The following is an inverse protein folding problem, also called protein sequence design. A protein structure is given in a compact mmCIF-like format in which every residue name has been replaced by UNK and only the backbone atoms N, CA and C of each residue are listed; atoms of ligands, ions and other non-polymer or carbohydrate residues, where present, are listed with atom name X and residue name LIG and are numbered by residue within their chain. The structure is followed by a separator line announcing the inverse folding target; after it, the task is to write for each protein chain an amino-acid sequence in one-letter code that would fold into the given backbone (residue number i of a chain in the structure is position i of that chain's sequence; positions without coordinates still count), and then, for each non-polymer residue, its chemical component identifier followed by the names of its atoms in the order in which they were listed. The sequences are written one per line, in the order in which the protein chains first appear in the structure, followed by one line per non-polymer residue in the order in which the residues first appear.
data_IF_680516763746
#
_entry.id   IF_680516763746
#
_cell.length_a   1.000
_cell.length_b   1.000
_cell.length_c   1.000
_cell.angle_alpha   90.00
_cell.angle_beta   90.00
_cell.angle_gamma   90.00
#
_symmetry.space_group_name_H-M   'P 1'
#
loop_
_entity.id
_entity.type
_entity.pdbx_description
1 polymer ?
#
# COMPACT_ATOMS: atom_id res chain seq x y z
N UNK A 1 -42.11 33.58 -5.44
CA UNK A 1 -41.50 32.05 -6.18
C UNK A 1 -40.15 32.13 -5.80
N UNK A 2 -39.63 31.93 -4.75
CA UNK A 2 -38.33 31.63 -4.72
C UNK A 2 -37.69 30.65 -3.96
N UNK A 3 -37.25 29.79 -4.47
CA UNK A 3 -36.81 28.32 -3.85
C UNK A 3 -35.39 28.89 -3.16
N UNK A 4 -35.29 28.39 -2.05
CA UNK A 4 -34.20 28.51 -0.67
C UNK A 4 -34.09 26.78 -1.24
N UNK A 5 -32.82 26.83 -2.11
CA UNK A 5 -32.34 25.19 -2.27
C UNK A 5 -31.31 25.21 -0.55
N UNK A 6 -32.17 24.68 0.38
CA UNK A 6 -31.39 23.91 1.63
C UNK A 6 -30.28 22.89 1.59
N UNK A 7 -29.12 23.59 1.21
CA UNK A 7 -27.56 22.91 1.26
C UNK A 7 -28.34 21.46 1.86
N UNK A 8 -28.24 20.38 1.75
CA UNK A 8 -28.36 18.92 1.93
C UNK A 8 -26.46 18.67 3.00
N UNK A 9 -26.90 18.71 4.02
CA UNK A 9 -25.57 18.59 4.48
C UNK A 9 -25.38 17.86 4.26
N UNK A 10 -24.34 17.05 3.63
CA UNK A 10 -23.66 15.60 3.65
C UNK A 10 -22.87 15.45 4.17
N UNK A 11 -23.39 14.51 4.71
CA UNK A 11 -22.67 13.62 5.81
C UNK A 11 -20.91 13.57 5.61
N UNK A 12 -20.32 13.51 6.65
CA UNK A 12 -18.34 14.20 6.24
C UNK A 12 -18.37 11.90 5.91
N UNK A 13 -17.73 12.19 4.90
CA UNK A 13 -16.77 10.97 4.22
C UNK A 13 -15.78 10.62 4.70
N UNK A 14 -15.67 9.66 5.58
CA UNK A 14 -14.65 9.22 6.91
C UNK A 14 -13.56 8.53 5.44
N UNK A 15 -12.27 8.94 5.20
CA UNK A 15 -11.22 8.31 3.91
C UNK A 15 -10.91 6.85 4.85
N UNK A 16 -11.09 5.54 4.23
CA UNK A 16 -10.70 4.45 4.52
C UNK A 16 -9.41 4.35 3.94
N UNK A 17 -8.95 3.03 4.49
CA UNK A 17 -7.39 2.88 3.73
C UNK A 17 -7.56 1.33 3.44
N UNK A 18 -6.86 0.59 2.44
CA UNK A 18 -7.15 -0.67 1.99
C UNK A 18 -5.55 -1.34 2.86
N UNK A 19 -5.51 -2.44 3.34
CA UNK A 19 -4.95 -2.58 3.47
C UNK A 19 -4.75 -4.67 3.82
N UNK A 20 -3.91 -5.52 4.47
CA UNK A 20 -3.55 -6.98 4.21
C UNK A 20 -3.55 -6.95 5.62
N UNK A 21 -4.26 -8.46 6.24
CA UNK A 21 -3.97 -9.50 7.15
C UNK A 21 -3.42 -10.65 6.86
N UNK A 22 -2.84 -11.25 5.70
CA UNK A 22 -2.45 -12.00 6.00
C UNK A 22 -1.39 -12.16 4.42
N UNK A 23 -0.40 -12.98 4.55
CA UNK A 23 0.32 -13.43 3.03
C UNK A 23 -0.49 -14.04 2.00
N UNK A 24 -0.29 -13.46 1.02
CA UNK A 24 -1.32 -14.48 -0.28
C UNK A 24 -0.28 -15.55 -0.05
N UNK A 25 -2.30 -16.20 -0.31
CA UNK A 25 -2.43 -17.85 -0.32
C UNK A 25 -1.73 -18.22 -1.89
N UNK A 26 -1.57 -17.62 -2.64
CA UNK A 26 -0.79 -18.12 -3.78
C UNK A 26 -0.04 -16.75 -4.35
N UNK A 27 0.98 -17.41 -5.52
CA UNK A 27 1.87 -16.73 -6.28
C UNK A 27 1.04 -16.29 -7.81
N UNK A 28 0.74 -15.19 -7.90
CA UNK A 28 -0.30 -14.53 -8.98
C UNK A 28 0.39 -14.43 -9.64
N UNK A 29 0.05 -14.94 -11.18
CA UNK A 29 0.79 -14.69 -12.15
C UNK A 29 -0.03 -13.57 -13.51
N UNK A 30 1.06 -12.72 -14.06
CA UNK A 30 0.30 -11.24 -14.93
C UNK A 30 1.03 -11.80 -16.25
N UNK A 31 0.66 -11.97 -17.49
CA UNK A 31 0.54 -11.72 -18.55
C UNK A 31 0.49 -10.38 -18.99
N UNK A 32 1.69 -10.10 -20.13
CA UNK A 32 1.57 -8.84 -21.14
C UNK A 32 0.06 -9.21 -22.07
N UNK A 33 -0.38 -8.31 -22.33
CA UNK A 33 -1.28 -8.21 -23.74
C UNK A 33 -0.81 -9.09 -25.13
N UNK A 34 0.17 -8.85 -25.46
CA UNK A 34 1.30 -9.81 -26.51
C UNK A 34 1.83 -11.29 -25.94
N UNK A 35 1.68 -11.87 -24.38
CA UNK A 35 1.95 -12.76 -23.91
C UNK A 35 3.00 -13.15 -23.62
N UNK A 36 4.25 -12.20 -24.08
CA UNK A 36 5.33 -12.50 -24.30
C UNK A 36 5.64 -12.45 -22.54
N UNK A 37 5.66 -11.27 -22.20
CA UNK A 37 5.99 -10.39 -20.57
C UNK A 37 5.49 -11.80 -19.50
N UNK A 38 6.17 -12.27 -18.69
CA UNK A 38 5.10 -12.73 -17.47
C UNK A 38 5.61 -12.47 -15.89
N UNK A 39 4.91 -12.00 -15.44
CA UNK A 39 5.38 -11.16 -13.77
C UNK A 39 4.67 -11.91 -13.42
N UNK A 40 5.69 -12.49 -11.53
CA UNK A 40 5.15 -13.26 -10.72
C UNK A 40 5.28 -12.37 -9.53
N UNK A 41 4.15 -12.61 -8.99
CA UNK A 41 4.25 -11.68 -7.11
C UNK A 41 3.45 -12.06 -6.37
N UNK A 42 3.94 -11.88 -4.93
CA UNK A 42 3.55 -12.30 -3.76
C UNK A 42 3.23 -11.03 -3.43
N UNK A 43 1.92 -10.81 -2.24
CA UNK A 43 2.06 -9.41 -1.67
C UNK A 43 1.59 -10.19 0.21
N UNK A 44 2.05 -9.05 1.15
CA UNK A 44 2.30 -9.65 2.68
C UNK A 44 1.97 -8.31 2.98
N UNK A 45 1.20 -8.34 4.36
CA UNK A 45 1.39 -6.96 5.60
C UNK A 45 2.81 -6.73 5.82
N UNK A 46 2.78 -5.39 6.12
CA UNK A 46 3.96 -4.66 6.70
C UNK A 46 3.52 -4.52 8.24
N UNK A 47 4.47 -4.91 8.58
CA UNK A 47 4.49 -4.64 10.43
C UNK A 47 4.29 -2.56 10.25
N UNK A 48 3.03 -2.11 11.46
CA UNK A 48 2.83 -0.62 11.78
C UNK A 48 3.62 -0.06 12.29
N UNK A 49 5.04 -0.37 12.75
CA UNK A 49 5.92 0.13 13.21
C UNK A 49 6.66 0.32 11.90
N UNK A 50 7.11 -0.41 10.64
CA UNK A 50 7.66 0.25 9.49
C UNK A 50 6.88 1.21 9.20
N UNK A 51 5.68 0.96 8.85
CA UNK A 51 4.79 1.81 8.04
C UNK A 51 4.85 3.43 8.78
N UNK A 52 5.04 3.33 9.83
CA UNK A 52 5.16 4.71 11.00
C UNK A 52 6.46 5.36 10.47
N UNK A 53 7.46 4.41 10.03
CA UNK A 53 8.71 4.40 10.15
C UNK A 53 9.23 5.48 8.56
N UNK A 54 8.19 4.73 7.68
CA UNK A 54 8.30 5.17 6.37
C UNK A 54 7.53 6.69 5.87
N UNK A 55 6.12 6.81 6.93
CA UNK A 55 5.40 8.04 6.75
C UNK A 55 6.34 9.00 7.20
N UNK A 56 7.21 8.71 8.52
CA UNK A 56 7.76 9.98 9.71
C UNK A 56 9.45 9.93 8.34
N UNK A 57 9.63 9.22 7.06
CA UNK A 57 10.60 9.72 6.60
C UNK A 57 12.01 9.17 6.67
N UNK A 58 12.17 8.51 7.93
CA UNK A 58 13.07 7.61 8.27
C UNK A 58 13.59 6.53 7.15
N UNK A 59 12.47 5.70 7.04
CA UNK A 59 12.75 4.71 6.50
C UNK A 59 12.03 5.14 4.47
N UNK A 60 11.86 5.88 4.19
CA UNK A 60 10.89 7.16 3.35
C UNK A 60 12.49 6.90 1.89
N UNK A 61 11.62 7.07 0.75
CA UNK A 61 13.04 7.49 -0.82
C UNK A 61 13.70 8.17 -0.42
N UNK A 62 13.68 9.34 0.84
CA UNK A 62 14.62 10.61 0.88
C UNK A 62 15.38 10.04 1.46
N UNK A 63 15.09 8.92 2.49
CA UNK A 63 16.21 8.08 3.48
C UNK A 63 17.75 8.15 3.06
N UNK A 64 18.63 7.94 3.52
CA UNK A 64 19.98 7.50 3.32
C UNK A 64 19.79 5.95 2.88
N UNK A 65 19.98 5.33 1.83
CA UNK A 65 19.98 4.11 1.68
C UNK A 65 21.01 3.62 2.29
N UNK A 66 22.13 4.04 2.75
CA UNK A 66 22.74 2.90 3.46
C UNK A 66 22.21 2.75 5.14
N UNK A 67 21.31 4.12 5.78
CA UNK A 67 20.91 4.19 7.24
C UNK A 67 19.70 3.53 7.63
N UNK A 68 19.08 3.65 6.08
CA UNK A 68 17.95 2.85 6.09
C UNK A 68 17.98 1.15 5.68
N UNK A 69 18.71 0.89 4.94
CA UNK A 69 19.24 -0.55 5.25
C UNK A 69 19.81 -1.12 6.41
N UNK A 70 20.53 -0.64 7.34
CA UNK A 70 20.68 -0.49 8.38
C UNK A 70 19.75 -0.71 9.42
N UNK A 71 19.04 0.06 9.51
CA UNK A 71 17.95 0.66 10.53
C UNK A 71 16.78 -0.79 10.19
N UNK A 72 16.26 -1.23 8.80
CA UNK A 72 15.79 -2.10 8.52
C UNK A 72 16.02 -3.74 9.17
N UNK A 73 17.63 -3.42 8.97
CA UNK A 73 18.14 -5.15 9.10
C UNK A 73 18.07 -4.81 10.76
N UNK A 74 18.56 -3.74 11.48
CA UNK A 74 18.26 -3.84 13.19
C UNK A 74 17.20 -3.95 13.81
N UNK A 75 16.29 -3.37 13.15
CA UNK A 75 15.00 -2.92 14.11
C UNK A 75 13.64 -3.55 13.83
N UNK A 76 13.85 -3.97 12.28
CA UNK A 76 12.69 -5.09 12.11
C UNK A 76 13.49 -6.58 11.47
N UNK A 77 14.54 -6.44 11.70
CA UNK A 77 14.77 -8.14 10.83
C UNK A 77 14.89 -8.53 9.54
N UNK A 78 14.74 -7.36 8.67
CA UNK A 78 14.55 -7.52 7.41
C UNK A 78 15.82 -7.81 6.81
N UNK A 79 15.93 -9.09 5.97
CA UNK A 79 17.34 -9.41 5.20
C UNK A 79 17.75 -7.99 4.04
N UNK A 80 19.16 -7.88 4.17
CA UNK A 80 19.81 -6.85 3.60
C UNK A 80 19.67 -6.72 2.28
N UNK A 81 19.85 -8.10 1.45
CA UNK A 81 19.18 -7.81 -0.41
C UNK A 81 18.00 -7.70 -0.51
N UNK A 82 17.21 -7.81 0.31
CA UNK A 82 15.53 -7.41 0.63
C UNK A 82 15.71 -5.98 0.61
N UNK A 83 16.07 -5.29 1.97
CA UNK A 83 16.45 -3.82 1.50
C UNK A 83 17.15 -3.17 0.62
N UNK A 84 17.80 -3.73 0.14
CA UNK A 84 19.00 -2.84 -1.26
C UNK A 84 17.96 -3.30 -2.35
N UNK A 85 16.71 -3.79 -2.96
CA UNK A 85 16.44 -4.07 -3.81
C UNK A 85 14.63 -3.55 -3.45
N UNK A 86 14.25 -2.77 -2.77
CA UNK A 86 13.16 -1.94 -2.91
C UNK A 86 13.11 -0.86 -3.89
N UNK A 87 12.15 -1.37 -4.67
CA UNK A 87 12.18 -0.56 -6.04
C UNK A 87 11.16 0.61 -6.32
N UNK A 88 10.41 0.45 -5.36
CA UNK A 88 9.11 1.52 -4.98
C UNK A 88 8.24 1.90 -3.96
N UNK A 89 7.71 3.03 -3.78
CA UNK A 89 6.92 3.43 -2.49
C UNK A 89 5.81 4.29 -3.07
N UNK A 90 5.08 3.58 -2.48
CA UNK A 90 3.47 4.35 -3.25
C UNK A 90 2.62 4.40 -2.04
N UNK A 91 1.18 5.08 -1.90
CA UNK A 91 0.96 6.39 -3.50
C UNK A 91 1.94 7.42 -3.11
N UNK A 92 2.24 8.21 -3.76
CA UNK A 92 2.67 9.31 -4.68
C UNK A 92 4.34 9.18 -4.02
N UNK A 93 5.30 7.97 -4.50
CA UNK A 93 6.42 7.97 -4.23
C UNK A 93 6.70 8.03 -2.13
N UNK A 94 6.12 8.23 -1.63
CA UNK A 94 6.03 8.46 -0.34
C UNK A 94 5.57 7.91 0.69
N UNK A 95 4.02 6.63 -0.11
CA UNK A 95 3.62 6.22 0.99
C UNK A 95 3.94 4.75 1.25
N UNK A 96 3.32 3.84 2.51
CA UNK A 96 3.80 3.35 3.17
C UNK A 96 3.69 1.86 2.63
N UNK A 97 3.58 1.45 1.14
CA UNK A 97 3.55 0.34 0.31
C UNK A 97 4.64 -0.18 -0.40
N UNK A 98 5.09 -1.19 -0.51
CA UNK A 98 6.51 -0.91 -1.10
C UNK A 98 6.55 -2.47 -2.10
N UNK A 99 7.51 -2.04 -3.11
CA UNK A 99 7.35 -3.15 -4.19
C UNK A 99 9.09 -3.68 -3.94
N UNK A 100 9.09 -5.04 -4.04
CA UNK A 100 10.42 -5.29 -3.83
C UNK A 100 10.78 -6.64 -4.49
N UNK A 101 12.22 -6.35 -5.34
CA UNK A 101 12.73 -7.55 -6.34
C UNK A 101 13.07 -8.72 -5.53
N UNK A 102 12.77 -9.51 -5.58
CA UNK A 102 12.88 -10.57 -4.88
C UNK A 102 13.77 -12.05 -6.12
N UNK A 103 13.72 -11.32 -7.26
CA UNK A 103 14.10 -11.96 -8.19
C UNK A 103 15.72 -12.97 -8.36
N UNK A 104 15.68 -13.50 -9.27
CA UNK A 104 17.29 -14.17 -8.91
C UNK A 104 17.69 -13.63 -10.81
N UNK A 105 18.69 -13.16 -11.20
CA UNK A 105 19.77 -13.38 -12.53
C UNK A 105 18.67 -13.10 -13.73
N UNK A 106 17.69 -12.34 -13.27
CA UNK A 106 16.85 -11.83 -15.01
C UNK A 106 17.70 -10.65 -15.46
N UNK A 107 17.49 -10.63 -16.82
CA UNK A 107 17.78 -9.69 -17.28
C UNK A 107 16.80 -9.01 -17.99
N UNK A 108 17.44 -7.59 -18.17
CA UNK A 108 16.40 -6.73 -18.36
C UNK A 108 15.66 -5.80 -17.33
N UNK A 109 16.07 -5.97 -16.17
CA UNK A 109 15.08 -5.44 -14.73
C UNK A 109 15.01 -4.37 -14.75
N UNK A 110 16.10 -3.44 -15.35
CA UNK A 110 16.38 -2.10 -15.16
C UNK A 110 14.99 -1.15 -15.93
N UNK A 111 14.27 -1.60 -17.09
CA UNK A 111 13.14 -1.43 -18.16
C UNK A 111 12.36 -1.09 -17.45
N UNK A 112 11.81 -2.31 -16.94
CA UNK A 112 10.55 -2.97 -16.14
C UNK A 112 10.41 -2.25 -15.31
N UNK A 113 11.41 -2.09 -14.27
CA UNK A 113 11.36 -1.51 -12.66
C UNK A 113 10.62 0.16 -13.24
N UNK A 114 11.09 0.83 -13.99
CA UNK A 114 10.15 2.59 -14.30
C UNK A 114 8.87 2.16 -14.83
N UNK A 115 8.30 0.97 -15.44
CA UNK A 115 7.06 0.92 -15.76
C UNK A 115 6.55 0.08 -14.26
N UNK A 116 7.06 -0.59 -13.89
CA UNK A 116 6.67 -1.11 -12.71
C UNK A 116 6.17 0.42 -11.72
N UNK A 117 7.00 0.87 -11.32
CA UNK A 117 7.04 2.42 -10.74
C UNK A 117 5.65 2.96 -10.86
N UNK A 118 5.80 3.41 -12.27
CA UNK A 118 4.94 4.13 -12.50
C UNK A 118 3.15 3.68 -12.47
N UNK A 119 3.32 2.45 -12.78
CA UNK A 119 2.10 1.92 -12.65
C UNK A 119 1.34 1.67 -10.75
N UNK A 120 2.41 1.23 -10.57
CA UNK A 120 2.32 1.20 -8.95
C UNK A 120 1.68 2.40 -8.52
N UNK A 121 2.11 3.28 -8.52
CA UNK A 121 1.87 4.89 -7.82
C UNK A 121 0.18 5.58 -7.97
N UNK A 122 -0.07 4.55 -9.30
CA UNK A 122 -1.57 4.47 -9.43
C UNK A 122 -2.52 3.63 -8.58
N UNK A 123 -2.03 2.59 -8.95
CA UNK A 123 -2.43 0.73 -8.32
C UNK A 123 -2.79 1.58 -6.95
N UNK A 124 -1.39 2.02 -6.19
CA UNK A 124 -1.25 2.13 -4.52
C UNK A 124 -2.66 3.16 -4.02
N UNK A 125 -2.89 3.91 -5.50
CA UNK A 125 -3.98 4.68 -4.69
C UNK A 125 -5.05 4.68 -5.19
N UNK A 126 -5.78 3.33 -5.65
CA UNK A 126 -6.64 3.07 -6.57
C UNK A 126 -6.60 1.59 -5.82
N UNK A 127 -6.83 1.44 -4.88
CA UNK A 127 -7.13 -0.33 -4.37
C UNK A 127 -8.28 -1.02 -5.22
N UNK A 128 -8.14 -2.33 -4.87
CA UNK A 128 -9.33 -3.35 -5.25
C UNK A 128 -10.40 -3.32 -4.59
N UNK A 129 -10.70 -2.80 -3.46
CA UNK A 129 -12.11 -2.90 -2.70
C UNK A 129 -12.83 -1.41 -3.15
N UNK A 130 -12.10 -0.66 -2.70
CA UNK A 130 -13.12 0.40 -2.90
C UNK A 130 -12.77 1.42 -3.63
N UNK A 131 -11.79 1.61 -3.89
CA UNK A 131 -10.77 2.20 -4.89
C UNK A 131 -10.36 3.75 -4.47
N UNK A 132 -9.89 3.11 -2.80
CA UNK A 132 -9.19 4.15 -1.74
C UNK A 132 -7.47 3.67 -1.41
N UNK A 133 -6.87 4.51 -1.25
CA UNK A 133 -5.40 4.59 -1.02
C UNK A 133 -4.97 2.95 -0.41
N UNK A 134 -4.34 2.24 -0.44
CA UNK A 134 -3.62 1.27 0.17
C UNK A 134 -2.60 1.73 1.26
N UNK A 135 -2.66 1.23 2.36
CA UNK A 135 -1.46 1.18 3.13
C UNK A 135 -0.83 -0.14 3.88
N UNK A 136 0.46 -0.39 3.85
CA UNK A 136 0.92 -1.25 4.99
C UNK A 136 1.14 -2.45 3.87
N UNK A 137 1.26 -2.47 2.33
CA UNK A 137 1.32 -3.77 1.68
C UNK A 137 2.78 -3.28 1.22
N UNK A 138 3.26 -5.13 1.40
CA UNK A 138 4.24 -4.96 0.79
C UNK A 138 4.39 -6.06 -0.76
N UNK A 139 4.79 -5.68 -1.24
CA UNK A 139 4.62 -6.36 -3.26
C UNK A 139 5.89 -7.06 -3.16
N UNK A 140 6.09 -8.58 -3.50
CA UNK A 140 7.18 -9.57 -3.54
C UNK A 140 7.30 -9.89 -5.35
N UNK A 141 8.09 -9.26 -6.16
CA UNK A 141 8.25 -9.83 -7.16
C UNK A 141 9.22 -10.95 -7.42
N UNK A 142 8.62 -12.32 -7.73
CA UNK A 142 9.02 -13.65 -7.61
C UNK A 142 10.03 -14.06 -8.62
N UNK A 143 9.49 -13.49 -9.89
CA UNK A 143 10.06 -13.83 -10.99
C UNK A 143 9.16 -13.19 -12.00
N UNK A 144 10.66 -12.97 -13.17
CA UNK A 144 9.67 -12.24 -14.29
C UNK A 144 10.43 -12.89 -15.76
N UNK A 145 9.84 -13.21 -16.50
CA UNK A 145 10.43 -13.55 -18.21
C UNK A 145 10.10 -12.20 -19.01
N UNK A 146 10.71 -11.61 -18.85
CA UNK A 146 10.84 -10.73 -20.18
C UNK A 146 11.20 -10.89 -21.67
N UNK A 147 10.54 -10.31 -22.66
CA UNK A 147 10.57 -10.48 -24.08
C UNK A 147 11.92 -9.97 -23.94
N UNK A 148 12.43 -10.07 -25.34
CA UNK A 148 14.11 -9.81 -25.76
C UNK A 148 14.01 -8.48 -26.49
N UNK A 149 12.54 -8.08 -27.14
CA UNK A 149 12.78 -6.68 -27.57
C UNK A 149 12.16 -5.91 -26.82
N UNK A 150 12.60 -4.50 -26.34
CA UNK A 150 12.14 -3.74 -25.66
C UNK A 150 10.97 -2.99 -26.15
N UNK A 151 10.63 -2.94 -27.66
CA UNK A 151 9.42 -2.19 -28.58
C UNK A 151 7.93 -3.67 -27.94
N UNK A 152 8.51 -4.97 -27.29
CA UNK A 152 7.58 -5.33 -26.82
C UNK A 152 7.75 -5.35 -25.36
N UNK A 153 8.28 -4.87 -24.31
CA UNK A 153 8.34 -4.32 -22.61
C UNK A 153 8.24 -3.37 -22.71
N UNK A 154 7.76 -2.42 -23.47
CA UNK A 154 7.11 -0.91 -23.40
C UNK A 154 5.92 -0.71 -21.99
N UNK A 155 5.14 0.62 -21.52
CA UNK A 155 4.58 0.91 -20.58
C UNK A 155 3.46 0.08 -21.60
N UNK A 156 3.07 0.36 -22.72
CA UNK A 156 1.51 -0.20 -22.96
C UNK A 156 1.49 -1.42 -22.83
N UNK A 157 2.81 -2.12 -22.68
CA UNK A 157 2.46 -3.82 -22.24
C UNK A 157 2.80 -4.27 -20.69
N UNK A 158 3.05 -3.23 -20.06
CA UNK A 158 3.53 -3.63 -18.63
C UNK A 158 3.20 -3.12 -17.74
N UNK A 159 2.21 -1.55 -17.96
CA UNK A 159 1.60 -0.99 -17.01
C UNK A 159 0.19 -1.75 -16.70
N UNK A 160 -0.49 -2.02 -17.78
CA UNK A 160 -1.92 -2.74 -17.30
C UNK A 160 -1.63 -3.47 -16.44
N UNK A 161 -0.87 -5.05 -17.20
CA UNK A 161 -0.92 -6.11 -15.86
C UNK A 161 -0.19 -5.86 -14.62
N UNK A 162 0.43 -4.68 -14.83
CA UNK A 162 0.99 -4.35 -13.41
C UNK A 162 0.20 -4.00 -12.17
N UNK A 163 -1.28 -3.33 -12.73
CA UNK A 163 -1.86 -2.67 -12.08
C UNK A 163 -3.03 -3.92 -11.73
N UNK A 164 -3.17 -4.74 -12.99
CA UNK A 164 -4.07 -5.68 -12.37
C UNK A 164 -4.11 -7.17 -12.05
N UNK A 165 -2.24 -7.48 -11.42
CA UNK A 165 -1.41 -8.35 -10.40
C UNK A 165 -1.32 -7.89 -9.32
N UNK A 166 -1.19 -6.84 -8.97
CA UNK A 166 -1.33 -6.21 -7.27
C UNK A 166 -2.78 -6.40 -6.96
N UNK A 167 -3.54 -6.19 -7.66
CA UNK A 167 -5.07 -6.31 -7.22
C UNK A 167 -5.49 -7.24 -6.92
N UNK A 168 -4.83 -8.54 -7.97
CA UNK A 168 -5.18 -9.95 -7.92
C UNK A 168 -4.04 -10.55 -6.34
N UNK A 169 -3.12 -9.82 -6.27
CA UNK A 169 -1.96 -10.18 -5.19
C UNK A 169 -2.53 -9.78 -4.03
N UNK A 170 -3.43 -8.73 -3.76
CA UNK A 170 -4.31 -8.21 -3.05
C UNK A 170 -4.87 -8.99 -2.23
N UNK A 171 -6.61 -9.46 -3.52
CA UNK A 171 -7.46 -10.04 -3.23
C UNK A 171 -6.98 -11.23 -2.94
N UNK A 172 -6.31 -11.74 -2.84
CA UNK A 172 -5.68 -13.52 -2.67
C UNK A 172 -4.87 -13.20 -1.09
N UNK A 173 -4.79 -12.03 -0.42
CA UNK A 173 -3.62 -12.02 0.67
C UNK A 173 -5.04 -11.21 2.04
N UNK A 174 -5.93 -11.30 1.99
CA UNK A 174 -7.02 -11.46 2.98
C UNK A 174 -7.20 -9.82 2.92
N UNK A 175 -7.55 -9.31 1.91
CA UNK A 175 -7.55 -7.94 2.38
C UNK A 175 -8.51 -7.12 3.48
N UNK A 176 -8.57 -6.35 4.07
CA UNK A 176 -9.40 -5.25 4.78
C UNK A 176 -9.30 -3.74 4.45
N UNK A 177 -10.14 -3.19 5.42
CA UNK A 177 -9.81 -2.16 5.18
C UNK A 177 -9.78 -1.71 6.77
N UNK A 178 -8.84 -0.21 6.90
CA UNK A 178 -8.14 0.80 7.95
C UNK A 178 -8.93 1.57 8.15
N UNK A 179 -9.76 1.92 9.12
CA UNK A 179 -10.83 2.78 9.65
C UNK A 179 -9.58 4.09 10.41
N UNK A 180 -9.65 5.69 10.16
CA UNK A 180 -8.94 6.50 10.64
C UNK A 180 -9.86 6.35 12.39
N UNK A 181 -8.83 5.83 13.21
CA UNK A 181 -9.21 6.55 14.76
C UNK A 181 -8.52 7.78 15.37
N UNK A 182 -9.45 8.80 15.76
CA UNK A 182 -9.53 9.92 15.88
C UNK A 182 -9.22 9.87 18.01
N UNK A 183 -8.32 10.56 18.07
CA UNK A 183 -7.62 10.97 19.54
C UNK A 183 -8.75 11.91 19.86
N UNK A 184 -10.08 12.02 20.91
CA UNK A 184 -9.96 13.19 21.33
C UNK A 184 -9.94 13.62 22.74
N UNK A 185 -9.44 14.29 23.00
CA UNK A 185 -8.94 14.79 24.16
C UNK A 185 -10.17 15.47 24.92
N UNK A 186 -10.87 15.38 26.03
CA UNK A 186 -11.74 16.17 26.58
C UNK A 186 -11.74 16.65 27.70
N UNK A 187 -11.89 17.62 27.91
CA UNK A 187 -11.72 18.58 29.53
C UNK A 187 -12.62 19.09 30.09
N UNK A 188 -13.26 18.27 31.55
CA UNK A 188 -14.00 18.31 31.87
C UNK A 188 -14.01 19.08 33.01
N UNK A 189 -14.83 20.19 33.86
CA UNK A 189 -14.70 20.79 34.46
C UNK A 189 -14.93 19.69 35.92
N UNK A 190 -14.42 19.68 37.14
CA UNK A 190 -14.48 19.18 38.31
C UNK A 190 -16.16 18.63 38.81
N UNK A 191 -16.62 17.06 38.18
CA UNK A 191 -17.47 16.47 38.65
C UNK A 191 -18.09 16.22 37.28
N UNK A 192 -18.06 16.29 36.08
CA UNK A 192 -18.51 16.20 34.71
C UNK A 192 -18.10 14.36 34.49
N UNK A 193 -17.09 13.98 35.15
CA UNK A 193 -16.75 12.74 35.03
C UNK A 193 -17.44 11.30 34.48
N UNK A 194 -18.46 10.96 35.41
CA UNK A 194 -20.09 9.86 35.61
C UNK A 194 -20.84 10.21 33.99
N UNK A 195 -20.46 11.51 33.40
CA UNK A 195 -21.32 11.86 32.43
C UNK A 195 -20.95 11.53 31.33
N UNK A 196 -19.23 11.78 31.33
CA UNK A 196 -18.33 11.30 29.82
C UNK A 196 -18.43 9.72 29.84
N UNK A 197 -18.17 9.38 31.03
CA UNK A 197 -18.31 7.65 30.90
C UNK A 197 -19.83 7.08 30.65
N UNK A 198 -21.21 7.73 30.43
CA UNK A 198 -22.09 6.80 30.38
C UNK A 198 -22.19 7.53 28.49
N UNK A 199 -21.64 8.20 27.75
CA UNK A 199 -21.71 8.48 26.30
C UNK A 199 -21.10 7.45 25.86
N UNK A 200 -19.80 6.83 26.53
CA UNK A 200 -18.82 5.64 26.17
C UNK A 200 -20.01 4.03 26.33
N UNK A 201 -21.10 4.20 27.18
CA UNK A 201 -22.06 3.01 26.73
C UNK A 201 -22.96 3.53 25.61
N UNK A 202 -23.53 4.78 25.42
CA UNK A 202 -24.72 4.75 24.79
C UNK A 202 -24.10 5.60 23.11
N UNK A 203 -22.72 5.15 22.82
CA UNK A 203 -22.30 5.31 21.56
C UNK A 203 -21.45 4.02 21.28
N UNK A 204 -21.40 2.78 21.06
CA UNK A 204 -21.28 1.70 20.72
C UNK A 204 -20.40 1.51 19.96
N UNK A 205 -20.73 2.17 19.07
CA UNK A 205 -19.50 2.40 17.55
C UNK A 205 -17.81 3.21 18.41
N UNK A 206 -17.80 3.84 19.70
CA UNK A 206 -16.63 4.58 20.16
C UNK A 206 -15.65 3.36 20.52
N UNK A 207 -16.44 2.07 20.83
CA UNK A 207 -15.13 0.80 21.43
C UNK A 207 -14.17 0.41 19.82
N UNK A 208 -13.31 0.36 20.28
CA UNK A 208 -12.04 -0.62 19.93
C UNK A 208 -11.68 -1.32 21.24
#
# INVERSE_FOLDING_TARGET
MTDSASSLSRTQFLLYRETLNGTSSQTCLAKSPNKHNRIYLTAEPISDEVCKGIEDGKLGPKADPKERNTLLKMKYDWDENTCRKIWCYGPETDGANLVIDQTQAVQYLNEIKEHVNSAFQWTAKEGPLCEENMRGIRFNIMDVTPHADAIHRGAGQLMPPTRRFCFVAELTAQPTLQEPILLVEITLPTGGHERCLQLHELAPWLRL
#
